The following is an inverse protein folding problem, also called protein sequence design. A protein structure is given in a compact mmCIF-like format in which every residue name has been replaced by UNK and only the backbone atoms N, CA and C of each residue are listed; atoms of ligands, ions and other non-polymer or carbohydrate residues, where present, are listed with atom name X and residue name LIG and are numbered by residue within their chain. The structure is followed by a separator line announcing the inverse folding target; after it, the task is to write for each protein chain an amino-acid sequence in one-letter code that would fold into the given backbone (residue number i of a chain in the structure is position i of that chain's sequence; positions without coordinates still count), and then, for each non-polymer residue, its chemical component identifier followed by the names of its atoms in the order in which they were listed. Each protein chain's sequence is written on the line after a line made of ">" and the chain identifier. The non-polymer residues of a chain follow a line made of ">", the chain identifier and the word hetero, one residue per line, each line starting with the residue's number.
data_IF_589214974198
#
_entry.id   IF_589214974198
#
_cell.length_a   1.000
_cell.length_b   1.000
_cell.length_c   1.000
_cell.angle_alpha   90.00
_cell.angle_beta   90.00
_cell.angle_gamma   90.00
#
_symmetry.space_group_name_H-M   'P 1'
#
loop_
_entity.id
_entity.type
_entity.pdbx_description
1 polymer ?
#
# COMPACT_ATOMS: atom_id res chain seq x y z
N UNK A 1 -26.56 69.31 38.02
CA UNK A 1 -25.29 68.49 37.57
C UNK A 1 -25.49 67.46 36.97
N UNK A 2 -24.69 67.33 35.73
CA UNK A 2 -24.43 66.64 34.40
C UNK A 2 -25.24 65.54 34.80
N UNK A 3 -25.91 64.81 33.73
CA UNK A 3 -26.33 63.43 33.81
C UNK A 3 -26.04 63.07 31.87
N UNK A 4 -24.60 62.40 31.86
CA UNK A 4 -23.81 62.32 30.43
C UNK A 4 -24.55 61.91 29.59
N UNK A 5 -24.77 62.34 28.46
CA UNK A 5 -24.95 61.42 27.29
C UNK A 5 -23.84 61.11 26.39
N UNK A 6 -24.18 59.58 26.32
CA UNK A 6 -23.45 58.48 25.53
C UNK A 6 -23.70 58.65 24.06
N UNK A 7 -22.91 59.04 23.24
CA UNK A 7 -22.90 59.34 21.76
C UNK A 7 -23.31 57.46 20.96
N UNK A 8 -24.61 57.31 20.89
CA UNK A 8 -24.20 55.61 20.20
C UNK A 8 -23.48 56.01 19.14
N UNK A 9 -22.27 55.52 18.70
CA UNK A 9 -22.03 55.79 17.20
C UNK A 9 -22.35 54.44 16.39
N UNK A 10 -23.28 54.57 15.77
CA UNK A 10 -23.61 53.63 14.87
C UNK A 10 -22.30 53.34 13.98
N UNK A 11 -21.44 51.98 14.17
CA UNK A 11 -20.50 52.09 12.96
C UNK A 11 -21.15 50.96 12.16
N UNK A 12 -21.58 51.71 10.77
CA UNK A 12 -21.90 50.90 9.59
C UNK A 12 -21.23 49.53 9.23
N UNK A 13 -20.66 48.67 9.70
CA UNK A 13 -20.62 47.45 9.13
C UNK A 13 -20.86 47.60 7.86
N UNK A 14 -19.98 47.61 6.97
CA UNK A 14 -19.75 47.37 5.91
C UNK A 14 -19.66 46.41 5.31
N UNK A 15 -20.73 45.44 5.04
CA UNK A 15 -20.62 44.02 4.94
C UNK A 15 -20.22 43.75 3.65
N UNK A 16 -18.37 44.07 3.54
CA UNK A 16 -18.09 43.13 2.33
C UNK A 16 -18.67 42.15 2.02
N UNK A 17 -18.98 42.67 0.32
CA UNK A 17 -20.24 41.57 -0.36
C UNK A 17 -18.60 40.31 -0.13
N UNK A 18 -19.07 39.28 0.37
CA UNK A 18 -18.34 37.77 0.61
C UNK A 18 -17.29 37.91 -1.05
N UNK A 19 -16.23 38.13 -0.57
CA UNK A 19 -15.03 37.84 -1.26
C UNK A 19 -15.71 36.69 -2.40
N UNK A 20 -16.23 36.22 -3.31
CA UNK A 20 -16.19 35.66 -4.21
C UNK A 20 -14.64 34.57 -3.96
N UNK A 21 -14.76 33.34 -3.30
CA UNK A 21 -14.00 32.61 -3.18
C UNK A 21 -14.37 31.69 -4.49
N UNK A 22 -13.21 32.46 -5.43
CA UNK A 22 -13.04 31.84 -6.52
C UNK A 22 -11.79 30.45 -6.04
N UNK A 23 -12.70 29.25 -5.79
CA UNK A 23 -12.04 28.28 -5.50
C UNK A 23 -11.38 27.68 -6.80
N UNK A 24 -9.61 28.04 -7.20
CA UNK A 24 -9.43 27.06 -7.75
C UNK A 24 -9.29 25.55 -8.08
N UNK A 25 -10.94 24.96 -7.03
CA UNK A 25 -10.64 23.17 -7.38
C UNK A 25 -10.48 23.26 -8.78
N UNK A 26 -9.85 22.76 -9.38
CA UNK A 26 -10.09 21.45 -10.47
C UNK A 26 -11.14 21.19 -10.75
N UNK A 27 -11.98 20.81 -11.93
CA UNK A 27 -13.24 20.82 -12.01
C UNK A 27 -12.92 19.31 -11.38
N UNK A 28 -14.34 19.02 -10.80
CA UNK A 28 -14.42 17.73 -10.60
C UNK A 28 -14.88 17.36 -11.38
N UNK A 29 -14.45 16.36 -12.25
CA UNK A 29 -15.43 15.48 -13.34
C UNK A 29 -16.63 14.34 -13.09
N UNK A 30 -16.65 14.61 -11.42
CA UNK A 30 -17.17 13.15 -11.32
C UNK A 30 -17.29 11.86 -11.82
N UNK A 31 -17.90 10.91 -12.21
CA UNK A 31 -18.22 9.82 -12.93
C UNK A 31 -17.34 9.68 -14.12
N UNK A 32 -17.03 10.89 -14.53
CA UNK A 32 -16.02 10.89 -15.84
C UNK A 32 -14.68 10.30 -15.57
N UNK A 33 -14.51 10.45 -14.45
CA UNK A 33 -12.91 10.18 -13.84
C UNK A 33 -12.34 8.72 -13.80
N UNK A 34 -13.93 7.93 -13.88
CA UNK A 34 -13.82 6.14 -13.76
C UNK A 34 -13.56 5.91 -14.68
N UNK A 35 -13.30 6.44 -16.05
CA UNK A 35 -13.39 6.28 -17.62
C UNK A 35 -12.15 7.07 -18.18
N UNK A 36 -11.58 5.80 -18.99
CA UNK A 36 -10.13 6.97 -20.18
C UNK A 36 -11.22 8.11 -21.14
N UNK A 37 -10.31 8.95 -21.45
CA UNK A 37 -10.85 9.42 -22.36
C UNK A 37 -11.81 9.18 -23.40
N UNK A 38 -12.71 9.45 -23.78
CA UNK A 38 -13.33 9.07 -25.01
C UNK A 38 -12.58 9.03 -26.38
N UNK A 39 -11.34 9.77 -26.75
CA UNK A 39 -10.63 9.37 -27.86
C UNK A 39 -10.28 7.75 -27.64
N UNK A 40 -9.56 7.03 -26.50
CA UNK A 40 -8.82 6.09 -26.24
C UNK A 40 -9.63 4.84 -25.92
N UNK A 41 -10.86 4.89 -26.44
CA UNK A 41 -12.23 3.66 -26.25
C UNK A 41 -11.51 3.05 -27.35
N UNK A 42 -11.30 1.61 -27.28
CA UNK A 42 -11.05 0.57 -28.02
C UNK A 42 -9.74 0.60 -28.76
N UNK A 43 -8.47 2.03 -28.48
CA UNK A 43 -7.31 1.70 -29.05
C UNK A 43 -6.31 1.05 -27.70
N UNK A 44 -5.10 0.73 -28.27
CA UNK A 44 -3.98 0.82 -27.44
C UNK A 44 -3.81 1.91 -26.53
N UNK A 45 -2.98 2.15 -25.46
CA UNK A 45 -2.97 3.31 -25.09
C UNK A 45 -1.48 3.27 -24.56
N UNK A 46 -0.46 4.22 -25.54
CA UNK A 46 0.87 4.02 -24.84
C UNK A 46 1.24 4.52 -23.88
N UNK A 47 1.57 4.06 -22.52
CA UNK A 47 1.41 4.38 -20.90
C UNK A 47 3.29 4.72 -20.53
N UNK A 48 3.82 5.23 -19.97
CA UNK A 48 4.95 5.11 -19.20
C UNK A 48 5.57 4.33 -18.37
N UNK A 49 6.52 4.35 -17.49
CA UNK A 49 7.07 3.13 -17.01
C UNK A 49 6.02 3.26 -15.49
N UNK A 50 6.14 2.58 -14.90
CA UNK A 50 6.48 2.43 -13.08
C UNK A 50 6.77 3.16 -12.54
N UNK A 51 6.59 4.55 -10.86
CA UNK A 51 7.64 4.97 -10.50
C UNK A 51 8.58 3.96 -9.83
N UNK A 52 9.92 4.48 -10.03
CA UNK A 52 11.38 3.60 -9.43
C UNK A 52 11.20 4.45 -7.58
N UNK A 53 11.75 3.29 -7.10
CA UNK A 53 11.60 3.72 -5.47
C UNK A 53 12.72 4.62 -5.43
N UNK A 54 13.99 5.03 -6.22
CA UNK A 54 14.62 6.05 -5.82
C UNK A 54 14.05 7.55 -6.14
N UNK A 55 13.32 7.31 -7.20
CA UNK A 55 12.71 9.10 -7.55
C UNK A 55 11.23 9.32 -6.48
N UNK A 56 10.70 8.36 -5.89
CA UNK A 56 9.73 8.56 -4.93
C UNK A 56 10.47 8.83 -3.77
N UNK A 57 11.73 8.91 -3.35
CA UNK A 57 13.05 8.93 -2.19
C UNK A 57 13.15 10.35 -1.96
N UNK A 58 12.83 10.54 -3.49
CA UNK A 58 13.11 12.45 -3.53
C UNK A 58 12.12 13.43 -3.13
N UNK A 59 10.93 12.43 -3.09
CA UNK A 59 9.55 13.65 -3.02
C UNK A 59 9.00 13.39 -1.64
N UNK A 60 8.53 14.93 -1.53
CA UNK A 60 7.85 15.04 -0.01
C UNK A 60 7.03 14.48 -0.10
N UNK A 61 6.83 13.96 1.94
CA UNK A 61 5.06 13.59 2.34
C UNK A 61 3.95 13.64 1.38
N UNK A 62 3.61 14.98 1.49
CA UNK A 62 2.45 15.92 0.67
C UNK A 62 2.27 15.37 -0.90
N UNK A 63 3.86 15.60 -1.23
CA UNK A 63 3.69 14.92 -3.17
C UNK A 63 3.56 13.62 -2.94
N UNK A 64 3.81 12.83 -2.23
CA UNK A 64 3.42 11.29 -2.33
C UNK A 64 1.86 10.89 -1.89
N UNK A 65 1.44 11.75 -0.55
CA UNK A 65 -0.22 11.70 -0.68
C UNK A 65 -0.54 11.95 -1.71
N UNK A 66 -0.68 13.06 -2.36
CA UNK A 66 -0.76 13.53 -3.84
C UNK A 66 -0.79 12.21 -4.71
N UNK A 67 -0.15 12.27 -4.86
CA UNK A 67 0.42 10.83 -5.96
C UNK A 67 -0.46 9.45 -5.78
N UNK A 68 -0.49 9.49 -4.84
CA UNK A 68 -1.11 8.21 -4.14
C UNK A 68 -2.63 8.04 -4.95
N UNK A 69 -3.23 9.57 -4.88
CA UNK A 69 -4.54 9.68 -4.93
C UNK A 69 -5.09 9.73 -6.61
N UNK A 70 -3.73 10.51 -6.93
CA UNK A 70 -3.72 10.18 -8.91
C UNK A 70 -3.41 9.00 -9.27
N UNK A 71 -2.68 7.88 -9.01
CA UNK A 71 -2.55 6.77 -8.65
C UNK A 71 -3.51 5.96 -8.36
N UNK A 72 -3.97 5.99 -7.78
CA UNK A 72 -5.35 5.39 -6.71
C UNK A 72 -6.58 5.64 -7.87
N UNK A 73 -6.97 6.82 -8.53
CA UNK A 73 -8.24 7.36 -9.38
C UNK A 73 -7.89 6.70 -11.10
N UNK A 74 -6.46 6.68 -11.32
CA UNK A 74 -6.21 5.84 -12.54
C UNK A 74 -6.43 4.19 -12.20
N UNK A 75 -5.82 3.19 -11.05
CA UNK A 75 -5.98 2.28 -11.17
C UNK A 75 -7.56 2.32 -11.31
N UNK A 76 -8.38 2.47 -10.76
CA UNK A 76 -9.98 2.85 -9.95
C UNK A 76 -10.36 2.54 -11.86
N UNK A 77 -10.30 3.65 -12.43
CA UNK A 77 -10.36 3.76 -13.71
C UNK A 77 -10.19 2.54 -14.71
N UNK A 78 -8.93 1.80 -14.53
CA UNK A 78 -8.09 0.74 -15.01
C UNK A 78 -8.91 -0.41 -14.57
N UNK A 79 -9.02 -0.66 -13.06
CA UNK A 79 -10.00 -1.64 -12.96
C UNK A 79 -11.90 -1.53 -13.33
N UNK A 80 -12.11 -0.69 -14.13
CA UNK A 80 -13.50 -0.65 -14.09
C UNK A 80 -13.49 -0.98 -15.97
N UNK A 81 -12.67 -0.46 -16.42
CA UNK A 81 -11.94 -1.14 -18.05
C UNK A 81 -12.10 -2.52 -18.06
N UNK A 82 -11.16 -2.88 -17.01
CA UNK A 82 -10.74 -4.72 -17.08
C UNK A 82 -12.32 -5.26 -16.77
N UNK A 83 -13.08 -4.91 -15.98
CA UNK A 83 -14.31 -5.06 -15.80
C UNK A 83 -15.08 -5.23 -16.67
N UNK A 84 -15.31 -4.18 -17.03
CA UNK A 84 -16.25 -3.94 -19.05
C UNK A 84 -15.79 -4.82 -20.05
N UNK A 85 -14.79 -4.47 -19.92
CA UNK A 85 -13.91 -5.41 -21.65
C UNK A 85 -14.43 -7.46 -20.53
N UNK A 86 -14.27 -7.40 -19.41
CA UNK A 86 -14.74 -8.91 -18.82
C UNK A 86 -16.16 -9.29 -19.41
N UNK A 87 -16.97 -8.58 -19.46
CA UNK A 87 -18.57 -8.10 -19.10
C UNK A 87 -18.74 -8.52 -20.79
N UNK A 88 -18.29 -7.58 -21.84
CA UNK A 88 -18.26 -7.72 -23.22
C UNK A 88 -17.71 -8.99 -24.20
N UNK A 89 -16.95 -9.79 -22.90
CA UNK A 89 -16.32 -10.71 -23.39
C UNK A 89 -14.97 -10.53 -24.36
N UNK A 90 -14.09 -9.30 -24.39
CA UNK A 90 -13.63 -8.72 -25.13
C UNK A 90 -11.91 -8.66 -24.13
N UNK A 91 -10.90 -8.67 -25.16
CA UNK A 91 -9.23 -8.43 -24.20
C UNK A 91 -9.27 -6.87 -23.56
N UNK A 92 -8.74 -6.75 -22.43
CA UNK A 92 -8.37 -5.51 -22.27
C UNK A 92 -7.45 -4.77 -23.00
N UNK A 93 -7.71 -3.65 -23.57
CA UNK A 93 -6.61 -2.68 -24.40
C UNK A 93 -4.88 -2.59 -24.11
N UNK A 94 -4.93 -2.73 -22.57
CA UNK A 94 -3.64 -2.38 -22.27
C UNK A 94 -3.46 -2.83 -20.67
N UNK A 95 -3.24 -4.45 -20.39
CA UNK A 95 -3.26 -4.65 -18.80
C UNK A 95 -2.10 -4.45 -18.17
N UNK A 96 -1.06 -3.77 -19.09
CA UNK A 96 0.68 -3.77 -18.41
C UNK A 96 0.46 -2.62 -17.85
N UNK A 97 -0.67 -1.39 -18.29
CA UNK A 97 -0.65 -0.14 -17.78
C UNK A 97 -1.14 -0.13 -16.00
N UNK A 98 -1.86 -1.53 -15.86
CA UNK A 98 -2.64 -1.36 -14.56
C UNK A 98 -1.56 -2.39 -13.66
N UNK A 99 -0.64 -3.19 -14.59
CA UNK A 99 0.51 -3.70 -13.40
C UNK A 99 1.50 -2.34 -13.27
N UNK A 100 1.99 -1.86 -14.15
CA UNK A 100 2.71 -0.53 -14.06
C UNK A 100 2.22 0.66 -12.60
N UNK A 101 0.97 0.85 -12.48
CA UNK A 101 0.41 1.28 -11.57
C UNK A 101 0.42 0.81 -10.45
N UNK A 102 -0.35 -0.59 -10.52
CA UNK A 102 0.14 -1.63 -9.31
C UNK A 102 1.53 -1.81 -8.39
N UNK A 103 2.48 -1.74 -8.82
CA UNK A 103 3.95 -1.79 -9.14
C UNK A 103 4.39 -0.45 -8.52
N UNK A 104 3.92 0.95 -9.17
CA UNK A 104 3.92 2.18 -8.61
C UNK A 104 3.82 2.46 -6.93
N UNK A 105 2.37 1.96 -6.62
CA UNK A 105 1.64 1.99 -5.41
C UNK A 105 2.26 1.23 -4.18
N UNK A 106 3.06 -0.23 -4.96
CA UNK A 106 3.66 -0.87 -3.88
C UNK A 106 5.18 -0.54 -3.60
N UNK A 107 5.78 0.06 -4.48
CA UNK A 107 7.20 0.86 -4.21
C UNK A 107 6.77 2.05 -3.48
N UNK A 108 5.54 3.20 -3.13
CA UNK A 108 5.40 4.17 -3.08
C UNK A 108 4.59 3.67 -1.08
N UNK A 109 4.49 2.58 -1.16
CA UNK A 109 4.10 2.21 0.31
C UNK A 109 5.18 1.80 0.46
N UNK A 110 6.36 0.92 0.26
CA UNK A 110 7.27 0.67 0.66
C UNK A 110 8.05 1.77 1.26
N UNK A 111 8.14 3.06 0.29
CA UNK A 111 8.78 4.21 0.78
C UNK A 111 8.65 4.29 2.08
N UNK A 112 7.16 4.94 2.37
CA UNK A 112 6.71 5.48 3.42
C UNK A 112 6.35 4.57 4.69
N UNK A 113 6.47 3.17 4.57
CA UNK A 113 7.36 2.10 5.47
C UNK A 113 8.52 2.55 6.03
N UNK A 114 9.44 2.21 5.31
CA UNK A 114 10.82 2.71 5.39
C UNK A 114 10.94 4.04 5.84
N UNK A 115 10.36 5.31 5.63
CA UNK A 115 10.28 6.70 6.61
C UNK A 115 9.84 6.47 7.39
N UNK A 116 8.86 5.72 7.93
CA UNK A 116 7.74 5.44 9.13
C UNK A 116 9.12 4.44 10.39
N UNK A 117 9.41 3.21 9.58
CA UNK A 117 10.24 2.87 10.01
C UNK A 117 11.40 3.72 10.88
N UNK A 118 12.64 4.03 10.24
CA UNK A 118 13.61 5.03 10.15
C UNK A 118 12.89 5.81 11.45
N UNK A 119 11.93 7.19 11.40
CA UNK A 119 11.38 7.39 12.45
C UNK A 119 11.37 6.62 13.89
N UNK A 120 10.77 5.81 13.69
CA UNK A 120 10.43 5.33 14.90
C UNK A 120 11.26 4.23 15.48
N UNK A 121 12.37 3.73 14.77
CA UNK A 121 13.97 3.65 15.44
C UNK A 121 14.36 4.91 16.36
N UNK A 122 14.32 6.47 15.48
CA UNK A 122 15.29 7.01 16.04
C UNK A 122 14.41 7.71 17.13
N UNK A 123 12.62 7.37 17.17
CA UNK A 123 12.35 8.13 18.65
C UNK A 123 12.08 7.02 19.72
N UNK A 124 12.02 6.11 19.25
CA UNK A 124 11.82 4.58 20.69
C UNK A 124 12.57 3.84 20.45
N UNK A 125 13.23 3.33 19.66
CA UNK A 125 14.36 2.51 19.14
C UNK A 125 13.70 0.94 19.44
N UNK A 126 12.35 0.98 19.15
CA UNK A 126 11.36 -0.18 18.81
C UNK A 126 11.23 -0.74 17.29
N UNK A 127 11.81 -1.64 17.58
CA UNK A 127 11.37 -3.08 16.03
C UNK A 127 10.11 -3.68 16.14
N UNK A 128 9.56 -4.24 14.89
CA UNK A 128 8.31 -4.38 14.63
C UNK A 128 8.04 -5.52 15.58
N UNK A 129 6.97 -6.07 16.43
CA UNK A 129 6.93 -7.16 17.29
C UNK A 129 6.09 -8.55 16.13
N UNK A 130 6.33 -9.60 16.57
CA UNK A 130 5.64 -10.75 15.97
C UNK A 130 4.15 -10.91 16.49
N UNK A 131 3.84 -10.44 17.50
CA UNK A 131 2.56 -10.49 17.85
C UNK A 131 1.82 -9.34 17.53
N UNK A 132 0.80 -9.08 17.19
CA UNK A 132 -0.21 -8.47 16.60
C UNK A 132 -1.07 -7.82 17.83
N UNK A 133 -0.69 -6.86 18.62
CA UNK A 133 -1.78 -6.48 19.22
C UNK A 133 -2.87 -5.87 18.86
N UNK A 134 -4.36 -6.65 18.80
CA UNK A 134 -5.39 -5.38 18.91
C UNK A 134 -5.84 -4.23 19.86
N UNK A 135 -6.22 -3.49 19.35
CA UNK A 135 -6.52 -2.88 20.16
C UNK A 135 -7.94 -2.74 21.03
N UNK A 136 -7.85 -2.72 22.50
CA UNK A 136 -9.25 -2.83 23.07
C UNK A 136 -9.83 -1.66 23.84
N UNK A 137 -10.91 -1.12 24.18
CA UNK A 137 -11.00 0.25 25.20
C UNK A 137 -10.67 -0.45 26.34
N UNK A 138 -11.04 -1.87 26.71
CA UNK A 138 -10.55 -2.08 28.30
C UNK A 138 -9.25 -3.23 28.06
N UNK A 139 -8.62 -2.77 29.42
CA UNK A 139 -7.61 -3.75 29.54
C UNK A 139 -7.97 -5.69 29.42
N UNK A 140 -7.07 -6.34 28.96
CA UNK A 140 -7.05 -7.77 28.60
C UNK A 140 -7.71 -8.33 30.27
N UNK A 141 -7.24 -8.40 31.46
CA UNK A 141 -8.23 -8.88 32.21
C UNK A 141 -8.83 -8.83 32.56
N UNK A 142 -9.28 -7.85 32.20
CA UNK A 142 -11.28 -7.62 32.08
C UNK A 142 -12.11 -8.54 30.89
N UNK A 143 -11.09 -8.05 29.93
CA UNK A 143 -12.33 -8.85 28.41
C UNK A 143 -11.78 -10.40 28.56
N UNK A 144 -13.36 -10.61 28.46
CA UNK A 144 -13.58 -12.23 28.37
C UNK A 144 -13.36 -12.76 27.11
N UNK A 145 -13.29 -12.40 26.30
CA UNK A 145 -12.75 -12.96 24.98
C UNK A 145 -11.29 -13.07 25.14
N UNK A 146 -10.67 -12.37 25.31
CA UNK A 146 -8.67 -12.62 25.50
C UNK A 146 -8.92 -13.83 26.53
N UNK A 147 -9.55 -13.35 27.87
CA UNK A 147 -9.32 -14.75 29.03
C UNK A 147 -9.60 -16.08 27.98
N UNK A 148 -10.25 -16.05 27.08
CA UNK A 148 -10.70 -17.21 26.55
C UNK A 148 -9.46 -18.04 25.55
N UNK A 149 -8.89 -17.41 25.18
CA UNK A 149 -7.09 -17.39 24.48
C UNK A 149 -6.44 -18.31 25.63
N UNK A 150 -6.05 -19.16 24.81
CA UNK A 150 -4.37 -20.39 25.47
C UNK A 150 -3.09 -19.99 25.05
N UNK A 151 -2.30 -18.90 25.72
CA UNK A 151 -1.35 -18.88 24.74
C UNK A 151 0.41 -19.62 25.15
N UNK A 152 -0.49 -20.80 25.63
CA UNK A 152 0.77 -21.95 26.42
C UNK A 152 -0.13 -23.24 25.48
N UNK A 153 0.83 -24.59 25.32
CA UNK A 153 0.43 -25.89 24.65
C UNK A 153 0.50 -26.66 25.69
N UNK A 154 -0.22 -27.51 26.02
CA UNK A 154 -0.36 -28.91 26.89
C UNK A 154 0.12 -29.63 26.49
N UNK A 155 0.88 -30.40 27.28
CA UNK A 155 1.75 -31.60 27.14
C UNK A 155 1.89 -32.47 26.02
N UNK A 156 0.20 -32.91 26.05
CA UNK A 156 0.06 -33.53 24.93
C UNK A 156 0.00 -33.62 23.78
N UNK A 157 0.36 -32.34 23.29
CA UNK A 157 0.73 -31.40 22.23
C UNK A 157 2.26 -31.44 21.87
N UNK A 158 3.07 -31.95 22.62
CA UNK A 158 4.73 -32.39 22.75
C UNK A 158 5.05 -33.26 21.55
N UNK A 159 4.07 -34.32 21.17
CA UNK A 159 4.17 -35.41 20.22
C UNK A 159 4.17 -35.15 18.52
N UNK A 160 3.31 -34.18 18.59
CA UNK A 160 2.84 -33.63 17.09
C UNK A 160 3.98 -32.26 17.19
N UNK A 161 4.58 -32.03 18.06
CA UNK A 161 4.98 -30.79 17.92
C UNK A 161 6.62 -31.47 17.00
N UNK A 162 7.13 -32.28 17.88
CA UNK A 162 8.16 -33.20 17.58
C UNK A 162 7.78 -33.80 16.26
N UNK A 163 7.11 -34.54 15.47
CA UNK A 163 6.88 -34.97 14.14
C UNK A 163 6.78 -33.52 13.44
N UNK A 164 6.04 -32.88 13.52
CA UNK A 164 6.34 -31.77 12.95
C UNK A 164 8.05 -30.84 12.48
N UNK A 165 8.93 -30.63 13.73
CA UNK A 165 10.30 -30.86 13.74
C UNK A 165 10.41 -32.16 12.86
N UNK A 166 10.79 -32.92 13.04
CA UNK A 166 11.38 -34.22 12.36
C UNK A 166 10.88 -34.43 10.52
N UNK A 167 9.63 -33.83 10.60
CA UNK A 167 9.05 -33.57 9.00
C UNK A 167 9.95 -32.61 8.60
N UNK A 168 9.99 -31.01 9.19
CA UNK A 168 10.08 -30.14 8.51
C UNK A 168 11.98 -30.26 8.22
N UNK A 169 12.73 -31.30 8.94
CA UNK A 169 14.35 -31.38 8.99
C UNK A 169 14.59 -32.74 7.50
N UNK A 170 13.59 -33.37 7.55
CA UNK A 170 13.56 -34.27 6.36
C UNK A 170 13.70 -33.36 4.87
N UNK A 171 12.31 -33.10 4.52
CA UNK A 171 12.04 -31.69 3.79
C UNK A 171 13.63 -31.35 3.22
N UNK A 172 14.11 -30.39 4.50
CA UNK A 172 15.63 -29.42 4.26
C UNK A 172 16.49 -30.86 3.64
N UNK A 173 16.53 -32.25 4.74
CA UNK A 173 17.79 -33.09 3.93
C UNK A 173 17.54 -33.31 2.63
N UNK A 174 16.61 -33.24 2.02
CA UNK A 174 15.61 -33.58 0.75
C UNK A 174 15.83 -32.62 -0.80
N UNK A 175 16.20 -31.47 0.26
CA UNK A 175 16.05 -29.95 -1.02
C UNK A 175 17.39 -29.68 -0.63
N UNK A 176 18.62 -30.14 0.20
CA UNK A 176 20.17 -30.06 0.03
C UNK A 176 20.63 -31.29 -0.63
N UNK A 177 19.86 -32.63 -0.73
CA UNK A 177 20.10 -33.45 -1.44
C UNK A 177 20.37 -33.30 -3.17
N UNK A 178 19.04 -32.69 -3.27
CA UNK A 178 18.32 -32.45 -4.63
C UNK A 178 19.66 -31.33 -5.14
N UNK A 179 19.80 -30.06 -4.24
CA UNK A 179 21.31 -28.90 -4.72
C UNK A 179 22.31 -29.69 -4.79
N UNK A 180 22.68 -30.59 -4.25
CA UNK A 180 23.95 -31.00 -4.29
C UNK A 180 23.86 -32.24 -5.86
N UNK A 181 23.16 -32.52 -6.01
CA UNK A 181 22.65 -33.18 -7.44
C UNK A 181 22.80 -31.99 -8.82
N UNK A 182 21.78 -31.40 -8.31
CA UNK A 182 22.12 -30.11 -9.23
C UNK A 182 23.71 -29.84 -9.59
N UNK A 183 24.28 -29.29 -8.47
CA UNK A 183 25.25 -28.61 -8.80
C UNK A 183 26.42 -29.56 -9.41
N UNK A 184 26.78 -30.85 -8.92
CA UNK A 184 27.35 -31.71 -9.55
C UNK A 184 27.09 -32.28 -10.88
N UNK A 185 25.60 -31.86 -11.52
CA UNK A 185 25.12 -31.47 -12.80
C UNK A 185 25.60 -30.19 -13.40
N UNK A 186 25.66 -29.13 -13.02
CA UNK A 186 25.99 -27.76 -13.87
C UNK A 186 27.86 -28.18 -13.82
N UNK A 187 28.11 -28.60 -12.57
CA UNK A 187 30.14 -29.02 -12.67
C UNK A 187 30.20 -29.76 -13.78
N UNK A 188 29.67 -31.18 -14.27
CA UNK A 188 29.69 -31.54 -15.07
C UNK A 188 29.39 -31.15 -16.61
N UNK A 189 28.37 -30.24 -16.75
CA UNK A 189 28.22 -29.42 -17.63
C UNK A 189 29.51 -28.04 -18.26
N UNK A 190 29.66 -27.64 -17.01
CA UNK A 190 30.71 -26.63 -17.68
C UNK A 190 31.48 -27.59 -17.78
N UNK A 191 32.36 -28.24 -17.30
CA UNK A 191 33.36 -29.31 -17.90
C UNK A 191 33.58 -29.95 -19.05
N UNK A 192 32.42 -30.19 -19.73
CA UNK A 192 31.97 -30.56 -21.20
C UNK A 192 32.14 -29.40 -21.98
N UNK A 193 31.57 -28.31 -21.81
CA UNK A 193 31.62 -26.93 -22.25
C UNK A 193 33.00 -26.32 -22.58
N UNK A 194 33.96 -26.42 -21.34
CA UNK A 194 35.34 -26.51 -21.49
C UNK A 194 36.38 -27.18 -22.49
N UNK A 195 35.76 -28.53 -22.45
CA UNK A 195 36.31 -29.17 -23.75
C UNK A 195 35.86 -29.37 -25.08
N UNK A 196 34.74 -28.61 -25.22
CA UNK A 196 34.35 -28.37 -26.58
C UNK A 196 35.05 -27.19 -26.94
#
# INVERSE_FOLDING_TARGET
>A
YKTGDWPKKSTEVKICPCSVLLHTSVSRKGLEEFFDNPKNWGKEVKSGDSWTVEQLRGKSSDDLHKLWYVLLKERNMLLTLEQESKRQSQKMPSPERLEKVIKSMERMDQVIQEREDALRLLQTGQEKEWYTYREWPIPWYLNARHKKKRFYYLPNVKPFIRLRYEKLLRMQYKEAAKQRREKRLQEKTLAAESES
#
